data_IF_140072322092
#
_entry.id   IF_140072322092
#
_cell.length_a   1.000
_cell.length_b   1.000
_cell.length_c   1.000
_cell.angle_alpha   90.00
_cell.angle_beta   90.00
_cell.angle_gamma   90.00
#
_symmetry.space_group_name_H-M   'P 1'
#
loop_
_entity.id
_entity.type
_entity.pdbx_description
1 polymer ?
#
# COMPACT_ATOMS: atom_id res chain seq x y z
N UNK A 1 8.49 -0.39 -0.20
CA UNK A 1 9.40 -0.33 0.62
C UNK A 1 10.30 -1.98 0.10
N UNK A 2 11.66 -1.68 -0.64
CA UNK A 2 12.44 -2.90 -0.42
C UNK A 2 13.15 -2.62 0.23
N UNK A 3 13.40 -3.78 1.38
CA UNK A 3 14.23 -3.91 2.28
C UNK A 3 16.04 -4.04 1.92
N UNK A 4 17.08 -3.58 2.46
CA UNK A 4 18.22 -3.60 2.16
C UNK A 4 18.46 -4.51 2.29
N UNK A 5 19.87 -5.78 2.37
CA UNK A 5 20.86 -6.73 2.82
C UNK A 5 20.83 -6.62 4.19
N UNK A 6 21.54 -4.82 4.49
CA UNK A 6 21.29 -4.52 5.84
C UNK A 6 20.16 -4.64 7.16
N UNK A 7 18.68 -4.30 6.56
CA UNK A 7 17.94 -4.56 7.18
C UNK A 7 17.25 -5.29 7.40
N UNK A 8 17.44 -6.62 6.58
CA UNK A 8 17.27 -7.82 6.59
C UNK A 8 18.58 -7.98 8.41
N UNK A 9 19.41 -7.96 8.05
CA UNK A 9 20.42 -8.65 9.01
C UNK A 9 20.42 -8.05 10.32
N UNK A 10 19.46 -6.53 10.19
CA UNK A 10 18.55 -6.37 11.83
C UNK A 10 17.64 -6.43 11.92
N UNK A 11 16.74 -7.15 11.16
CA UNK A 11 15.40 -7.59 11.66
C UNK A 11 16.29 -9.00 12.23
N UNK A 12 16.90 -9.88 11.29
CA UNK A 12 17.15 -11.01 11.73
C UNK A 12 18.11 -11.27 12.92
N UNK A 13 18.34 -10.28 13.76
CA UNK A 13 19.30 -10.26 15.08
C UNK A 13 18.11 -9.70 16.45
N UNK A 14 17.09 -8.70 15.94
CA UNK A 14 16.16 -8.79 16.77
C UNK A 14 15.30 -9.71 17.56
N UNK A 15 14.82 -9.14 18.57
CA UNK A 15 13.87 -10.15 19.48
C UNK A 15 12.60 -10.03 19.05
N UNK A 16 12.38 -8.72 18.19
CA UNK A 16 10.80 -8.45 17.91
C UNK A 16 10.88 -7.54 16.65
N UNK A 17 10.28 -8.37 15.94
CA UNK A 17 10.16 -7.09 14.69
C UNK A 17 7.92 -7.00 14.72
N UNK A 18 7.75 -5.29 14.73
CA UNK A 18 6.59 -4.71 14.08
C UNK A 18 6.77 -4.47 13.06
N UNK A 19 5.08 -4.80 12.20
CA UNK A 19 4.74 -4.18 10.94
C UNK A 19 3.65 -4.18 11.12
N UNK A 20 3.14 -2.84 9.99
CA UNK A 20 1.38 -2.72 10.33
C UNK A 20 0.90 -3.95 9.51
N UNK A 21 1.08 -5.04 8.04
CA UNK A 21 0.63 -5.84 7.15
C UNK A 21 -0.06 -5.27 6.44
N UNK A 22 -0.71 -5.87 5.59
CA UNK A 22 -1.23 -5.63 4.07
C UNK A 22 -0.04 -5.11 3.33
N UNK A 23 -0.77 -5.13 1.83
CA UNK A 23 -0.28 -5.04 0.91
C UNK A 23 1.24 -4.02 0.47
N UNK A 24 1.26 -3.38 1.15
CA UNK A 24 2.91 -2.27 1.82
C UNK A 24 3.38 -3.16 1.91
N UNK A 25 3.41 -4.36 3.36
CA UNK A 25 4.16 -5.25 4.03
C UNK A 25 4.43 -6.53 3.42
N UNK A 26 3.88 -6.75 2.06
CA UNK A 26 3.85 -8.40 1.26
C UNK A 26 5.07 -8.33 0.99
N UNK A 27 6.21 -7.80 0.90
CA UNK A 27 7.74 -8.19 0.90
C UNK A 27 7.97 -8.56 2.08
N UNK A 28 7.18 -8.45 3.11
CA UNK A 28 7.72 -9.35 4.96
C UNK A 28 7.97 -10.45 4.74
N UNK A 29 6.82 -11.35 4.47
CA UNK A 29 6.46 -12.89 4.41
C UNK A 29 7.91 -13.37 3.45
N UNK A 30 8.50 -12.92 2.34
CA UNK A 30 9.64 -13.02 1.52
C UNK A 30 10.61 -12.83 2.70
N UNK A 31 10.86 -11.83 3.16
CA UNK A 31 11.93 -11.59 3.91
C UNK A 31 11.96 -12.57 5.41
N UNK A 32 10.98 -12.68 5.98
CA UNK A 32 10.82 -13.50 6.71
C UNK A 32 10.46 -15.29 6.40
N UNK A 33 10.94 -15.40 5.31
CA UNK A 33 11.20 -16.78 4.94
C UNK A 33 12.71 -17.32 4.96
N UNK A 34 13.45 -15.82 4.36
CA UNK A 34 14.56 -15.83 4.18
C UNK A 34 15.74 -16.29 5.51
N UNK A 35 14.92 -15.79 6.75
CA UNK A 35 15.77 -16.16 7.77
C UNK A 35 15.49 -16.75 8.97
N UNK A 36 16.55 -17.26 9.98
CA UNK A 36 15.97 -18.07 11.00
C UNK A 36 15.27 -17.12 11.70
N UNK A 37 14.12 -17.59 12.35
CA UNK A 37 13.11 -16.98 12.78
C UNK A 37 12.87 -17.53 14.49
N UNK A 38 13.99 -18.55 14.57
CA UNK A 38 14.06 -19.25 16.08
C UNK A 38 13.88 -18.35 17.52
N UNK A 39 14.62 -17.25 17.21
CA UNK A 39 14.75 -16.40 18.23
C UNK A 39 13.19 -14.80 18.06
N UNK A 40 13.24 -14.65 16.57
CA UNK A 40 12.45 -13.57 16.44
C UNK A 40 10.86 -13.92 16.73
N UNK A 41 10.54 -13.02 17.11
CA UNK A 41 8.97 -12.68 17.32
C UNK A 41 8.47 -11.67 16.93
N UNK A 42 7.44 -12.02 15.94
CA UNK A 42 6.76 -10.88 14.81
C UNK A 42 5.50 -10.20 15.66
N UNK A 43 5.32 -9.44 15.01
CA UNK A 43 4.04 -8.43 15.38
C UNK A 43 3.03 -7.82 14.33
N UNK A 44 2.24 -8.32 13.99
CA UNK A 44 1.56 -7.90 12.56
C UNK A 44 0.44 -6.67 13.41
N UNK A 45 0.57 -5.56 13.42
CA UNK A 45 -0.18 -4.60 13.69
C UNK A 45 -1.93 -4.78 13.29
N UNK A 46 -2.08 -5.17 11.86
CA UNK A 46 -3.94 -5.35 11.34
C UNK A 46 -4.01 -7.03 12.36
N UNK A 47 -3.64 -7.81 12.92
CA UNK A 47 -3.94 -8.40 13.36
C UNK A 47 -4.21 -8.61 15.11
N UNK A 48 -4.46 -7.02 15.20
CA UNK A 48 -4.66 -6.91 16.62
C UNK A 48 -6.08 -5.53 16.37
N UNK A 49 -6.03 -5.52 15.54
CA UNK A 49 -7.54 -4.76 15.56
C UNK A 49 -8.95 -5.39 14.38
N UNK A 50 -9.77 -4.60 14.54
CA UNK A 50 -11.15 -4.99 13.30
C UNK A 50 -10.40 -4.57 12.20
N UNK A 51 -10.50 -4.97 11.01
CA UNK A 51 -10.30 -4.35 9.90
C UNK A 51 -11.18 -3.79 8.73
N UNK A 52 -11.17 -3.08 8.16
CA UNK A 52 -12.33 -2.34 7.31
C UNK A 52 -11.60 -2.76 5.78
N UNK A 53 -11.81 -2.54 4.80
CA UNK A 53 -11.77 -2.81 3.38
C UNK A 53 -11.62 -1.21 2.84
N UNK A 54 -10.87 -1.25 2.26
CA UNK A 54 -10.60 0.14 1.26
C UNK A 54 -12.06 0.65 1.27
N UNK A 55 -12.13 1.66 1.09
CA UNK A 55 -13.32 2.28 0.80
C UNK A 55 -13.10 3.20 -0.57
N UNK A 56 -13.66 3.37 -1.65
CA UNK A 56 -14.29 4.65 -2.48
C UNK A 56 -14.88 5.45 -1.86
N UNK A 57 -14.82 6.61 -1.74
CA UNK A 57 -15.85 7.39 -1.22
C UNK A 57 -16.43 8.15 -2.55
N UNK A 58 -17.60 8.29 -1.95
CA UNK A 58 -18.35 9.24 -3.09
C UNK A 58 -18.27 9.98 -3.85
N UNK A 59 -18.09 10.00 -5.21
CA UNK A 59 -17.47 10.43 -6.42
C UNK A 59 -15.86 10.86 -6.66
N UNK A 60 -14.98 9.50 -6.04
CA UNK A 60 -14.22 9.11 -6.70
C UNK A 60 -14.22 8.58 -7.60
N UNK A 61 -13.55 8.50 -8.72
CA UNK A 61 -13.59 7.55 -10.06
C UNK A 61 -12.63 6.91 -10.21
N UNK A 62 -12.59 5.29 -10.81
CA UNK A 62 -11.65 4.69 -10.82
C UNK A 62 -10.73 5.01 -12.48
N UNK A 63 -9.49 5.21 -12.31
CA UNK A 63 -8.99 5.48 -13.74
C UNK A 63 -9.26 4.17 -14.32
N UNK A 64 -10.06 4.46 -15.37
CA UNK A 64 -10.33 3.48 -16.61
C UNK A 64 -8.82 3.31 -17.19
N UNK A 65 -8.34 3.01 -16.83
CA UNK A 65 -7.11 2.59 -17.87
C UNK A 65 -7.05 1.64 -19.21
N UNK A 66 -7.61 2.37 -20.15
CA UNK A 66 -8.19 1.77 -21.38
C UNK A 66 -6.54 1.70 -21.88
N UNK A 67 -6.25 0.57 -21.88
CA UNK A 67 -5.15 -0.30 -22.47
C UNK A 67 -5.73 -0.15 -24.54
N UNK A 68 -5.18 1.04 -24.99
CA UNK A 68 -5.37 1.25 -26.19
C UNK A 68 -4.25 0.18 -27.03
N UNK A 69 -4.95 -1.15 -27.36
CA UNK A 69 -4.16 -1.47 -28.16
C UNK A 69 -3.85 -0.82 -29.49
N UNK A 70 -2.79 -0.30 -29.42
CA UNK A 70 -2.99 0.44 -31.31
C UNK A 70 -2.58 -0.99 -32.19
N UNK A 71 -3.70 -1.73 -32.34
CA UNK A 71 -3.38 -2.63 -33.32
C UNK A 71 -3.18 -2.04 -35.05
N UNK A 72 -2.04 -1.87 -35.46
CA UNK A 72 -1.75 -1.25 -36.85
C UNK A 72 -1.62 -2.51 -37.46
N UNK A 73 -2.91 -2.06 -38.35
CA UNK A 73 -3.13 -2.68 -39.31
C UNK A 73 -1.67 -2.47 -40.09
N UNK A 74 -0.78 -3.29 -40.60
CA UNK A 74 0.20 -3.19 -41.60
C UNK A 74 -0.55 -3.85 -42.83
N UNK A 75 -1.62 -2.41 -43.83
CA UNK A 75 -1.58 -3.48 -44.85
C UNK A 75 -0.25 -3.58 -45.81
N UNK A 76 -0.16 -4.30 -46.24
CA UNK A 76 1.09 -4.84 -46.99
C UNK A 76 0.29 -4.27 -48.39
N UNK A 77 0.85 -3.36 -49.21
CA UNK A 77 0.71 -3.24 -50.86
C UNK A 77 1.73 -3.31 -51.40
N UNK A 78 1.90 -4.71 -51.98
CA UNK A 78 2.49 -4.59 -52.80
C UNK A 78 3.05 -3.83 -54.02
N UNK A 79 4.24 -3.59 -54.15
CA UNK A 79 4.79 -2.94 -55.64
C UNK A 79 6.11 -3.49 -56.16
N UNK A 80 5.74 -4.18 -56.82
CA UNK A 80 6.80 -4.56 -57.99
C UNK A 80 7.63 -3.67 -58.69
N UNK A 81 8.59 -3.99 -58.22
CA UNK A 81 9.87 -3.19 -59.11
C UNK A 81 11.29 -4.52 -59.48
N UNK A 82 11.32 -4.50 -60.30
CA UNK A 82 12.06 -5.65 -61.20
C UNK A 82 13.47 -4.13 -61.58
N UNK A 83 14.75 -4.41 -61.30
CA UNK A 83 16.22 -3.73 -62.15
C UNK A 83 16.61 -5.05 -61.75
N UNK A 84 17.50 -6.01 -62.44
CA UNK A 84 18.60 -6.15 -63.14
C UNK A 84 20.02 -5.69 -62.55
N UNK A 85 20.97 -6.18 -62.50
CA UNK A 85 22.38 -6.28 -63.23
C UNK A 85 23.55 -6.61 -61.92
N UNK A 86 24.10 -7.87 -62.26
CA UNK A 86 25.46 -8.31 -62.28
C UNK A 86 26.46 -6.81 -61.04
N UNK A 87 26.64 -7.83 -60.03
CA UNK A 87 28.52 -8.00 -60.10
C UNK A 87 28.59 -8.72 -59.10
N UNK A 88 29.74 -10.02 -59.28
CA UNK A 88 30.64 -10.79 -58.50
C UNK A 88 31.52 -9.92 -57.87
N UNK A 89 31.91 -10.44 -56.34
CA UNK A 89 33.03 -10.13 -55.53
C UNK A 89 33.67 -11.42 -54.69
N UNK A 90 34.09 -12.23 -55.17
CA UNK A 90 34.82 -13.10 -53.95
C UNK A 90 35.54 -12.04 -53.10
N UNK A 91 35.71 -12.72 -51.74
CA UNK A 91 36.66 -12.51 -50.98
C UNK A 91 36.23 -13.92 -49.74
N UNK A 92 37.05 -14.35 -48.96
CA UNK A 92 36.70 -15.67 -48.56
C UNK A 92 37.25 -15.56 -46.86
N UNK A 93 36.70 -16.34 -46.28
CA UNK A 93 37.76 -16.49 -44.78
C UNK A 93 37.03 -16.43 -43.37
N UNK A 94 36.76 -16.75 -42.67
CA UNK A 94 37.02 -17.16 -41.18
C UNK A 94 36.46 -16.36 -40.28
N UNK A 95 35.25 -16.47 -39.51
CA UNK A 95 35.64 -17.02 -37.94
C UNK A 95 33.92 -17.55 -37.41
N UNK A 96 33.74 -18.52 -36.42
CA UNK A 96 32.91 -19.19 -36.05
C UNK A 96 32.79 -18.15 -34.59
N UNK A 97 31.46 -17.21 -34.42
CA UNK A 97 31.39 -17.30 -32.81
C UNK A 97 30.02 -17.19 -32.51
N UNK A 98 29.23 -18.49 -32.61
CA UNK A 98 28.01 -18.77 -31.94
C UNK A 98 28.04 -18.23 -30.56
N UNK A 99 27.10 -17.08 -30.64
CA UNK A 99 26.23 -16.59 -29.30
C UNK A 99 25.09 -17.12 -29.38
N UNK A 100 24.73 -17.97 -28.46
CA UNK A 100 23.34 -18.26 -27.97
C UNK A 100 22.67 -17.33 -27.38
N UNK A 101 21.98 -16.37 -28.25
CA UNK A 101 21.02 -15.50 -27.66
C UNK A 101 20.00 -16.39 -26.61
N UNK A 102 20.40 -16.84 -24.95
CA UNK A 102 19.14 -17.11 -24.56
C UNK A 102 18.05 -15.57 -23.87
N UNK A 103 17.15 -16.17 -24.91
CA UNK A 103 16.18 -15.43 -24.55
C UNK A 103 15.61 -16.39 -23.03
N UNK A 104 15.78 -15.02 -22.15
CA UNK A 104 15.01 -15.61 -20.54
C UNK A 104 13.61 -14.76 -20.89
N UNK A 105 12.95 -15.95 -21.73
CA UNK A 105 11.11 -15.54 -20.94
C UNK A 105 10.76 -15.69 -19.44
N UNK A 106 10.81 -14.47 -19.24
CA UNK A 106 10.52 -14.05 -17.70
C UNK A 106 8.72 -14.61 -18.32
N UNK A 107 8.60 -15.58 -17.87
CA UNK A 107 7.10 -16.25 -17.29
C UNK A 107 6.72 -14.98 -16.29
N UNK A 108 5.92 -13.96 -17.04
CA UNK A 108 4.88 -13.17 -15.93
C UNK A 108 3.93 -14.33 -15.76
N UNK A 109 4.05 -14.83 -14.01
CA UNK A 109 2.98 -15.37 -13.55
C UNK A 109 2.14 -14.13 -13.11
N UNK A 110 1.19 -14.69 -14.13
CA UNK A 110 -0.28 -13.64 -13.59
C UNK A 110 -0.78 -14.79 -12.60
N UNK A 111 -0.80 -14.38 -11.27
CA UNK A 111 -1.62 -14.71 -10.31
C UNK A 111 -3.28 -14.57 -10.87
N UNK A 112 -4.00 -14.98 -11.24
CA UNK A 112 -5.17 -15.33 -11.55
C UNK A 112 -6.01 -16.04 -9.89
N UNK A 113 -5.03 -15.46 -8.69
CA UNK A 113 -5.65 -15.52 -7.36
C UNK A 113 -6.69 -14.65 -7.12
N UNK A 114 -7.95 -14.73 -7.02
CA UNK A 114 -9.08 -13.70 -6.38
C UNK A 114 -8.44 -13.55 -5.33
N UNK A 115 -7.95 -12.28 -5.00
CA UNK A 115 -7.47 -11.72 -4.22
C UNK A 115 -8.90 -11.18 -3.54
N UNK A 116 -8.57 -11.43 -2.42
CA UNK A 116 -9.98 -10.79 -1.07
C UNK A 116 -9.77 -9.26 -1.81
N UNK A 117 -10.62 -8.88 -0.76
CA UNK A 117 -11.26 -7.12 -0.89
C UNK A 117 -9.61 -6.74 0.12
N UNK A 118 -9.25 -5.60 -0.27
CA UNK A 118 -8.05 -4.71 -0.08
C UNK A 118 -8.52 -4.46 1.11
N UNK A 119 -7.23 -4.49 2.39
CA UNK A 119 -7.81 -3.94 3.93
C UNK A 119 -6.73 -2.64 4.04
N UNK A 120 -7.48 -1.38 4.36
CA UNK A 120 -7.01 -0.39 4.55
C UNK A 120 -6.08 -0.39 5.87
N UNK A 121 -4.46 -0.28 5.41
CA UNK A 121 -3.49 -0.82 6.19
C UNK A 121 -3.30 0.72 7.61
N UNK A 122 -3.83 1.84 7.37
CA UNK A 122 -3.48 2.96 8.35
C UNK A 122 -4.50 2.22 9.86
N UNK A 123 -4.44 1.34 10.07
CA UNK A 123 -5.28 1.13 11.51
C UNK A 123 -4.85 1.45 12.85
N UNK A 124 -3.55 2.35 12.80
CA UNK A 124 -3.13 3.28 14.12
C UNK A 124 -4.32 4.67 14.15
N UNK A 125 -4.41 4.90 13.31
CA UNK A 125 -5.36 6.64 12.56
C UNK A 125 -6.04 6.40 14.06
N UNK A 126 -7.33 5.47 13.91
CA UNK A 126 -8.09 5.34 14.92
C UNK A 126 -7.61 5.71 16.41
N UNK A 127 -8.04 6.40 17.50
CA UNK A 127 -7.41 6.19 19.25
C UNK A 127 -7.46 4.86 19.59
N UNK A 128 -8.65 4.26 19.32
CA UNK A 128 -9.43 2.96 19.87
C UNK A 128 -7.83 1.80 19.55
N UNK A 129 -7.97 2.45 18.47
CA UNK A 129 -6.45 1.14 17.77
C UNK A 129 -5.70 0.78 18.20
N UNK A 130 -4.93 2.39 18.34
CA UNK A 130 -3.96 2.60 18.80
C UNK A 130 -3.65 2.21 19.82
N UNK A 131 -4.85 2.05 21.04
CA UNK A 131 -4.43 1.93 22.76
C UNK A 131 -4.53 0.15 22.01
N UNK A 132 -5.25 -0.69 21.23
CA UNK A 132 -5.00 -2.36 21.12
C UNK A 132 -4.29 -2.58 20.98
N UNK A 133 -3.06 -1.98 20.03
CA UNK A 133 -2.55 -1.92 19.04
C UNK A 133 -1.07 -1.81 20.57
N UNK A 134 -1.56 -1.14 21.33
CA UNK A 134 -0.30 -0.36 22.36
C UNK A 134 -0.48 -1.53 23.62
N UNK A 135 -1.74 -2.49 23.71
CA UNK A 135 -2.02 -3.54 24.40
C UNK A 135 -1.42 -4.74 24.21
N UNK A 136 -1.29 -5.07 22.60
CA UNK A 136 -0.60 -6.33 22.09
C UNK A 136 1.16 -6.05 22.29
N UNK A 137 1.46 -5.10 21.73
CA UNK A 137 2.52 -4.68 21.87
C UNK A 137 3.44 -4.85 23.02
N UNK A 138 3.01 -4.01 24.04
CA UNK A 138 3.23 -4.68 25.47
C UNK A 138 3.07 -5.95 26.09
N UNK A 139 2.69 -6.47 25.63
CA UNK A 139 1.60 -8.17 26.19
C UNK A 139 3.47 -8.90 25.51
N UNK A 140 3.46 -8.61 24.12
CA UNK A 140 4.56 -8.96 23.43
C UNK A 140 6.11 -8.70 23.86
N UNK A 141 6.35 -7.43 24.40
CA UNK A 141 7.70 -7.31 24.93
C UNK A 141 7.86 -7.74 26.41
N UNK A 142 6.99 -7.59 27.29
CA UNK A 142 6.17 -7.94 28.31
C UNK A 142 7.28 -9.84 28.53
N UNK A 143 6.36 -10.56 27.47
CA UNK A 143 6.54 -12.01 27.25
C UNK A 143 8.13 -12.43 26.87
N UNK A 144 8.83 -11.65 26.50
CA UNK A 144 10.12 -11.82 25.86
C UNK A 144 11.25 -11.46 26.96
N UNK A 145 10.73 -9.95 27.47
CA UNK A 145 11.74 -9.48 29.01
C UNK A 145 10.99 -9.20 29.47
N UNK A 146 10.82 -10.61 30.67
CA UNK A 146 9.99 -10.81 31.79
C UNK A 146 10.66 -9.97 33.13
N UNK A 147 12.00 -9.59 33.35
CA UNK A 147 12.93 -8.78 34.05
C UNK A 147 11.95 -7.59 34.07
N UNK A 148 12.07 -7.12 32.79
CA UNK A 148 11.20 -5.67 32.71
C UNK A 148 9.71 -5.35 32.48
N UNK A 149 9.20 -6.26 32.52
CA UNK A 149 7.80 -6.39 32.32
C UNK A 149 6.79 -5.62 33.04
N UNK A 150 7.72 -5.48 33.76
CA UNK A 150 6.31 -4.22 35.20
C UNK A 150 6.57 -2.68 34.52
N UNK A 151 7.88 -2.22 33.98
CA UNK A 151 8.57 -1.15 33.59
C UNK A 151 7.53 -1.09 31.96
N UNK A 152 7.45 -2.31 31.33
CA UNK A 152 6.77 -1.84 30.23
C UNK A 152 5.52 -1.70 30.04
N UNK A 153 4.60 -2.51 31.25
CA UNK A 153 3.27 -2.13 31.61
C UNK A 153 3.21 -0.59 32.24
N UNK A 154 3.71 -0.18 32.84
CA UNK A 154 3.85 1.04 33.50
C UNK A 154 3.45 1.87 32.74
N UNK A 155 4.42 2.02 31.69
CA UNK A 155 4.54 2.95 30.62
C UNK A 155 3.21 2.62 29.81
N UNK A 156 3.20 1.41 29.27
CA UNK A 156 1.68 1.16 28.35
C UNK A 156 1.07 2.46 28.60
N UNK A 157 0.48 1.78 30.28
CA UNK A 157 -0.80 2.39 30.99
C UNK A 157 -0.75 3.79 30.70
N UNK A 158 0.41 4.88 31.05
CA UNK A 158 0.37 6.55 30.67
C UNK A 158 0.29 6.53 29.66
N UNK A 159 0.80 5.80 28.40
CA UNK A 159 0.22 6.22 27.46
C UNK A 159 -0.91 5.73 26.55
N UNK A 160 -1.99 4.70 26.94
CA UNK A 160 -2.70 4.48 26.84
C UNK A 160 -3.63 5.88 27.36
N UNK A 161 -3.27 6.10 28.92
CA UNK A 161 -3.81 7.12 29.44
C UNK A 161 -4.07 8.33 28.34
N UNK A 162 -3.07 8.67 27.83
CA UNK A 162 -2.83 10.19 27.21
C UNK A 162 -3.90 9.59 25.45
N UNK A 163 -3.66 8.33 25.16
CA UNK A 163 -4.81 7.98 23.85
C UNK A 163 -6.21 8.27 24.62
N UNK A 164 -6.81 7.27 25.69
CA UNK A 164 -7.81 8.00 26.06
C UNK A 164 -8.23 9.18 26.37
N UNK A 165 -7.69 9.79 26.47
CA UNK A 165 -7.97 11.56 26.48
C UNK A 165 -7.95 12.19 25.45
N UNK A 166 -7.01 11.52 24.62
CA UNK A 166 -7.30 12.26 23.32
C UNK A 166 -8.74 11.77 22.26
N UNK A 167 -8.76 10.54 22.63
CA UNK A 167 -10.52 9.67 22.39
C UNK A 167 -11.26 10.75 22.83
N UNK A 168 -11.41 11.02 23.93
CA UNK A 168 -12.64 11.89 24.32
C UNK A 168 -12.47 13.33 23.86
N UNK A 169 -11.48 13.67 23.76
CA UNK A 169 -11.27 15.31 23.66
C UNK A 169 -11.82 15.14 21.95
N UNK A 170 -11.81 14.21 20.78
CA UNK A 170 -12.31 14.14 19.84
C UNK A 170 -13.55 13.72 19.87
N UNK A 171 -13.94 12.54 20.54
CA UNK A 171 -15.74 12.78 21.10
C UNK A 171 -16.26 13.63 21.17
N UNK A 172 -15.51 14.99 22.36
CA UNK A 172 -16.19 16.42 22.75
C UNK A 172 -16.34 17.25 21.65
N UNK A 173 -15.16 17.10 20.26
CA UNK A 173 -15.24 17.81 19.52
C UNK A 173 -16.44 18.07 18.44
N UNK A 174 -16.61 16.43 18.29
CA UNK A 174 -17.27 15.70 17.02
C UNK A 174 -18.92 15.78 17.35
N UNK A 175 -19.13 15.76 18.96
CA UNK A 175 -20.39 15.52 19.28
C UNK A 175 -20.70 16.79 18.99
N UNK A 176 -20.29 17.88 19.20
CA UNK A 176 -20.96 19.23 19.17
C UNK A 176 -20.75 20.05 17.72
N UNK A 177 -19.68 19.12 17.13
CA UNK A 177 -19.64 19.86 15.50
C UNK A 177 -20.55 20.06 14.40
N UNK A 178 -21.05 20.83 14.05
CA UNK A 178 -22.36 21.56 13.19
C UNK A 178 -22.34 20.96 11.93
N UNK A 179 -21.09 20.12 12.04
CA UNK A 179 -21.11 19.14 10.10
C UNK A 179 -19.85 17.76 10.73
N UNK A 180 -20.17 16.36 10.51
CA UNK A 180 -19.64 15.47 10.40
C UNK A 180 -19.04 14.51 9.20
N UNK A 181 -18.58 15.66 8.73
CA UNK A 181 -17.78 15.64 7.43
C UNK A 181 -16.73 16.26 7.14
N UNK A 182 -15.45 15.82 6.63
CA UNK A 182 -14.35 15.96 5.89
C UNK A 182 -14.06 15.74 4.51
N UNK A 183 -13.95 17.01 3.71
CA UNK A 183 -13.07 16.69 2.66
C UNK A 183 -11.70 17.02 2.59
N UNK A 184 -11.03 15.66 1.87
CA UNK A 184 -9.39 15.78 1.59
C UNK A 184 -9.34 15.98 0.29
N UNK A 185 -8.30 16.72 -0.46
CA UNK A 185 -7.62 16.50 -2.19
C UNK A 185 -6.19 16.05 -1.70
N UNK A 186 -6.09 15.18 -1.06
CA UNK A 186 -5.55 14.22 -1.40
C UNK A 186 -6.00 12.71 -1.04
N UNK A 187 -4.68 11.90 -0.91
CA UNK A 187 -5.01 10.35 -0.13
C UNK A 187 -5.90 10.16 1.36
N UNK A 188 -6.67 9.80 1.68
CA UNK A 188 -7.56 9.43 3.27
C UNK A 188 -7.22 8.80 3.96
N UNK A 189 -5.98 9.05 4.22
CA UNK A 189 -5.12 7.59 5.66
C UNK A 189 -6.12 7.80 6.72
N UNK A 190 -7.56 7.87 6.65
CA UNK A 190 -8.17 7.81 7.97
C UNK A 190 -9.15 7.41 7.98
N UNK A 191 -9.49 6.49 7.35
CA UNK A 191 -10.72 5.54 7.12
C UNK A 191 -11.31 5.13 8.41
N UNK A 192 -10.45 4.32 9.68
CA UNK A 192 -10.24 3.93 10.61
C UNK A 192 -10.89 5.02 12.05
N UNK A 193 -10.42 6.48 11.48
CA UNK A 193 -10.84 7.76 12.56
C UNK A 193 -11.92 7.85 11.99
N UNK A 194 -12.32 7.72 10.46
CA UNK A 194 -13.78 8.55 10.55
C UNK A 194 -14.77 7.35 10.38
N UNK A 195 -14.87 6.16 10.64
CA UNK A 195 -15.44 4.70 11.32
C UNK A 195 -15.73 4.71 12.67
N UNK A 196 -14.63 5.17 13.72
CA UNK A 196 -14.64 5.48 14.70
C UNK A 196 -15.19 6.53 15.58
N UNK A 197 -15.53 7.96 14.68
CA UNK A 197 -15.90 9.10 15.56
C UNK A 197 -17.73 9.21 14.25
N UNK A 198 -17.84 8.67 13.70
CA UNK A 198 -18.85 8.58 12.75
C UNK A 198 -19.13 10.08 11.61
N UNK A 199 -17.78 9.99 11.10
CA UNK A 199 -17.03 10.97 9.90
C UNK A 199 -17.88 10.73 8.31
N UNK A 200 -18.51 11.49 7.94
CA UNK A 200 -18.41 11.43 6.33
C UNK A 200 -17.22 11.91 5.74
N UNK A 201 -16.93 11.37 4.61
CA UNK A 201 -15.18 11.92 4.22
C UNK A 201 -15.78 12.00 2.51
N UNK A 202 -15.08 12.90 2.18
CA UNK A 202 -14.39 12.69 0.32
C UNK A 202 -13.22 13.18 0.20
N UNK A 203 -13.04 12.69 -0.62
CA UNK A 203 -11.47 12.71 -0.94
C UNK A 203 -11.10 12.46 -2.18
N UNK A 204 -10.03 12.74 -2.69
CA UNK A 204 -9.32 12.83 -4.02
C UNK A 204 -8.94 10.90 -4.58
N UNK A 205 -8.37 10.74 -3.52
CA UNK A 205 -7.81 9.13 -3.72
C UNK A 205 -8.19 7.90 -2.22
N UNK A 206 -8.29 7.13 -2.43
CA UNK A 206 -8.39 6.41 -1.44
C UNK A 206 -7.02 6.56 -0.33
N UNK A 207 -6.90 5.57 0.84
CA UNK A 207 -5.65 5.99 1.72
C UNK A 207 -4.35 5.53 0.78
N UNK A 208 -4.26 3.90 0.39
CA UNK A 208 -3.43 3.49 -0.11
C UNK A 208 -3.07 3.68 -1.77
N UNK A 209 -4.07 4.58 -2.11
CA UNK A 209 -3.86 4.58 -3.35
C UNK A 209 -2.04 5.14 -3.90
N UNK A 210 -1.74 4.18 -5.23
CA UNK A 210 -0.48 5.01 -5.40
C UNK A 210 -0.29 5.89 -6.59
N UNK A 211 -1.50 6.34 -7.29
CA UNK A 211 -1.93 7.11 -8.21
C UNK A 211 -1.37 8.99 -7.91
N UNK A 212 -0.85 9.19 -8.49
CA UNK A 212 -0.49 10.42 -8.65
C UNK A 212 -1.09 11.92 -8.81
N UNK A 213 -2.24 11.13 -9.77
CA UNK A 213 -2.71 12.63 -10.43
C UNK A 213 -4.44 12.17 -9.74
N UNK A 214 -5.36 13.09 -9.58
CA UNK A 214 -6.67 12.95 -9.27
C UNK A 214 -7.64 12.62 -10.78
N UNK A 215 -8.34 12.16 -10.67
CA UNK A 215 -9.38 12.32 -11.97
C UNK A 215 -10.31 13.48 -11.62
N UNK A 216 -10.15 14.42 -12.80
CA UNK A 216 -10.58 15.63 -13.10
C UNK A 216 -12.30 15.63 -12.60
N UNK A 217 -13.00 14.38 -12.97
CA UNK A 217 -13.92 14.61 -12.42
C UNK A 217 -14.61 14.48 -10.61
N UNK A 218 -13.56 13.48 -9.86
CA UNK A 218 -13.74 13.51 -8.75
C UNK A 218 -12.87 15.01 -8.25
N UNK A 219 -12.11 16.12 -8.77
CA UNK A 219 -11.93 17.00 -8.87
C UNK A 219 -12.63 18.07 -8.93
N UNK A 220 -13.44 18.04 -9.76
CA UNK A 220 -14.77 18.81 -10.03
C UNK A 220 -16.16 18.42 -8.97
N UNK A 221 -16.43 17.16 -8.97
CA UNK A 221 -16.90 17.01 -7.62
C UNK A 221 -16.71 17.51 -6.25
N UNK A 222 -15.59 17.18 -5.88
CA UNK A 222 -15.13 17.62 -3.97
C UNK A 222 -15.23 19.39 -4.48
N UNK A 223 -15.10 20.08 -5.72
CA UNK A 223 -15.24 21.23 -5.48
C UNK A 223 -16.48 21.87 -5.52
N UNK A 224 -17.11 21.34 -6.26
CA UNK A 224 -18.79 21.51 -5.97
C UNK A 224 -19.13 21.33 -4.26
N UNK A 225 -18.99 19.75 -3.97
CA UNK A 225 -19.26 19.81 -2.91
C UNK A 225 -18.66 20.88 -1.42
N UNK A 226 -17.37 21.32 -1.49
CA UNK A 226 -17.25 22.46 -1.00
C UNK A 226 -18.07 23.57 -1.18
N UNK A 227 -18.62 23.86 -2.48
CA UNK A 227 -19.43 24.97 -2.10
C UNK A 227 -20.63 25.04 -2.20
N UNK A 228 -21.79 23.49 -2.30
CA UNK A 228 -22.70 23.26 -1.56
C UNK A 228 -22.92 23.28 0.11
N UNK A 229 -21.85 23.00 0.93
CA UNK A 229 -21.91 22.45 1.43
C UNK A 229 -21.67 23.65 2.53
N UNK A 230 -20.88 24.55 2.00
CA UNK A 230 -20.41 25.70 2.21
C UNK A 230 -19.23 25.47 3.66
N UNK A 231 -17.89 25.00 3.15
CA UNK A 231 -16.98 24.29 3.98
C UNK A 231 -16.00 25.47 3.64
N UNK A 232 -15.44 26.04 4.78
CA UNK A 232 -14.72 27.25 4.57
C UNK A 232 -13.41 26.80 4.24
#
# INVERSE_FOLDING_TARGET
YEPSPKDIQAIGKSDLFVYTGGDSDEWVDGMLSSIDKSKLKTLKMMDTVKLYEEEMSEGMQEEEHEHHHDDKDHHDEDKDHHHDEDKEHHHDDKDSHDKEHHHDDKEHHHHDGEEGPEMDEHVWTSPANAIQIVKALTETISGLDKDNAQTYQKNAEAYIAKLEKLDKDFHDVIDHAKRKEIIVGDRFPFLYFAKEFGLTYYAAFPGCSTDTEANPATIAFLVDKVKEDHIP
#
